data_IF_292192048876
#
_entry.id   IF_292192048876
#
_cell.length_a   1.000
_cell.length_b   1.000
_cell.length_c   1.000
_cell.angle_alpha   90.00
_cell.angle_beta   90.00
_cell.angle_gamma   90.00
#
_symmetry.space_group_name_H-M   'P 1'
#
loop_
_entity.id
_entity.type
_entity.pdbx_description
1 polymer ?
#
# COMPACT_ATOMS: atom_id res chain seq x y z
N UNK A 1 26.96 -15.57 -7.87
CA UNK A 1 27.94 -14.72 -7.59
C UNK A 1 27.60 -14.09 -6.18
N UNK A 2 28.32 -14.68 -4.86
CA UNK A 2 28.28 -14.04 -3.76
C UNK A 2 29.22 -13.24 -3.55
N UNK A 3 28.77 -11.91 -2.76
CA UNK A 3 29.44 -10.95 -2.29
C UNK A 3 30.07 -11.24 -0.78
N UNK A 4 30.12 -11.63 -0.21
CA UNK A 4 30.24 -11.20 1.24
C UNK A 4 31.76 -10.81 1.25
N UNK A 5 32.04 -9.57 1.39
CA UNK A 5 33.34 -8.75 1.71
C UNK A 5 33.26 -9.10 3.55
N UNK A 6 35.43 -9.80 3.27
CA UNK A 6 35.64 -10.04 4.72
C UNK A 6 35.72 -8.57 5.32
N UNK A 7 35.11 -8.18 6.66
CA UNK A 7 35.50 -7.13 7.74
C UNK A 7 36.89 -6.77 7.71
N UNK A 8 37.30 -7.52 8.06
CA UNK A 8 38.79 -7.13 8.91
C UNK A 8 40.14 -7.94 8.80
N UNK A 9 40.27 -9.25 8.55
CA UNK A 9 41.75 -9.67 8.53
C UNK A 9 41.43 -10.86 7.96
N UNK A 10 42.82 -11.77 6.63
CA UNK A 10 42.19 -12.48 6.25
C UNK A 10 43.49 -13.39 6.43
N UNK A 11 43.24 -14.76 7.63
CA UNK A 11 44.06 -15.29 7.46
C UNK A 11 44.29 -16.69 6.72
N UNK A 12 45.21 -17.36 6.82
CA UNK A 12 44.95 -18.83 5.88
C UNK A 12 44.14 -19.08 4.65
N UNK A 13 43.54 -17.44 4.32
CA UNK A 13 42.23 -18.05 2.99
C UNK A 13 41.03 -18.13 4.11
N UNK A 14 40.63 -18.39 4.95
CA UNK A 14 39.44 -18.12 6.24
C UNK A 14 39.41 -16.86 6.64
N UNK A 15 38.09 -16.93 6.69
CA UNK A 15 37.44 -14.98 7.10
C UNK A 15 36.96 -15.40 8.55
N UNK A 16 37.63 -15.11 9.37
CA UNK A 16 36.93 -15.29 10.76
C UNK A 16 35.74 -14.77 11.55
N UNK A 17 35.38 -13.43 10.33
CA UNK A 17 34.30 -12.71 10.18
C UNK A 17 33.42 -12.53 9.39
N UNK A 18 33.11 -13.44 8.49
CA UNK A 18 31.49 -13.14 7.50
C UNK A 18 30.77 -12.40 8.06
N UNK A 19 30.55 -10.78 8.38
CA UNK A 19 29.30 -10.37 7.76
C UNK A 19 29.01 -10.36 6.82
N UNK A 20 28.35 -11.12 6.34
CA UNK A 20 27.82 -11.47 4.90
C UNK A 20 26.72 -10.45 4.97
N UNK A 21 26.63 -9.33 4.74
CA UNK A 21 25.32 -8.37 4.45
C UNK A 21 24.06 -9.48 3.79
N UNK A 22 23.41 -9.74 4.38
CA UNK A 22 21.98 -10.39 3.83
C UNK A 22 21.77 -9.03 2.97
N UNK A 23 22.46 -9.11 1.46
CA UNK A 23 21.39 -8.26 0.58
C UNK A 23 19.95 -8.70 0.93
N UNK A 24 18.89 -8.23 1.50
CA UNK A 24 17.74 -8.52 1.35
C UNK A 24 17.34 -7.99 0.15
N UNK A 25 17.52 -8.76 -0.94
CA UNK A 25 16.71 -8.91 -2.52
C UNK A 25 15.39 -8.50 -2.20
N UNK A 26 14.80 -7.24 -1.18
CA UNK A 26 13.66 -6.83 -1.54
C UNK A 26 13.10 -7.08 -2.74
N UNK A 27 12.05 -8.67 -2.54
CA UNK A 27 11.24 -9.05 -3.66
C UNK A 27 10.60 -7.94 -3.24
N UNK A 28 10.40 -7.08 -4.44
CA UNK A 28 9.45 -6.12 -4.40
C UNK A 28 7.93 -7.33 -5.17
N UNK A 29 7.00 -7.76 -3.80
CA UNK A 29 5.94 -8.05 -4.70
C UNK A 29 5.35 -7.84 -5.38
N UNK A 30 4.68 -8.48 -6.23
CA UNK A 30 3.84 -7.76 -6.87
C UNK A 30 2.52 -7.68 -7.41
N UNK A 31 1.90 -6.95 -7.27
CA UNK A 31 0.11 -6.80 -7.07
C UNK A 31 -0.23 -8.00 -6.96
N UNK A 32 -0.93 -8.35 -6.69
CA UNK A 32 -2.04 -10.04 -6.87
C UNK A 32 -2.61 -9.74 -7.75
N UNK A 33 -3.72 -10.60 -8.47
CA UNK A 33 -4.51 -10.52 -9.53
C UNK A 33 -5.68 -9.92 -9.15
N UNK A 34 -5.92 -10.25 -7.57
CA UNK A 34 -7.08 -10.12 -6.97
C UNK A 34 -7.30 -8.04 -6.70
N UNK A 35 -6.05 -7.90 -5.86
CA UNK A 35 -5.73 -6.31 -5.78
C UNK A 35 -5.83 -5.65 -7.53
N UNK A 36 -5.45 -6.20 -8.51
CA UNK A 36 -5.28 -5.46 -9.72
C UNK A 36 -7.19 -5.56 -9.89
N UNK A 37 -7.81 -6.50 -10.16
CA UNK A 37 -9.17 -6.83 -10.23
C UNK A 37 -9.54 -5.43 -9.16
N UNK A 38 -9.75 -5.37 -8.26
CA UNK A 38 -10.24 -4.97 -7.11
C UNK A 38 -10.12 -3.39 -7.69
N UNK A 39 -8.69 -2.54 -7.93
CA UNK A 39 -8.69 -1.87 -8.34
C UNK A 39 -9.46 -1.38 -9.33
N UNK A 40 -9.35 -1.91 -10.63
CA UNK A 40 -10.62 -1.74 -11.88
C UNK A 40 -11.26 -1.41 -11.18
N UNK A 41 -12.33 -2.04 -10.48
CA UNK A 41 -13.47 -2.15 -10.02
C UNK A 41 -14.05 -0.75 -9.35
N UNK A 42 -13.12 -0.44 -8.33
CA UNK A 42 -12.79 0.68 -7.73
C UNK A 42 -12.83 1.95 -8.80
N UNK A 43 -12.05 1.86 -9.83
CA UNK A 43 -11.73 2.98 -10.62
C UNK A 43 -13.31 3.08 -11.47
N UNK A 44 -13.61 1.92 -11.75
CA UNK A 44 -14.77 2.18 -12.80
C UNK A 44 -16.07 2.70 -11.77
N UNK A 45 -16.13 2.38 -10.35
CA UNK A 45 -16.69 3.30 -9.80
C UNK A 45 -16.39 4.33 -9.76
N UNK A 46 -15.52 5.22 -9.26
CA UNK A 46 -14.84 6.72 -9.52
C UNK A 46 -14.74 7.13 -11.40
N UNK A 47 -15.53 6.46 -11.91
CA UNK A 47 -14.83 6.51 -13.42
C UNK A 47 -13.84 7.21 -13.84
N UNK A 48 -12.86 6.75 -13.59
CA UNK A 48 -11.11 6.95 -13.35
C UNK A 48 -10.79 6.70 -14.12
N UNK A 49 -9.72 7.30 -15.16
CA UNK A 49 -9.03 6.48 -16.01
C UNK A 49 -8.13 5.76 -15.77
N UNK A 50 -8.03 4.63 -15.75
CA UNK A 50 -6.72 3.78 -15.64
C UNK A 50 -5.91 3.18 -16.56
N UNK A 51 -5.87 3.79 -17.73
CA UNK A 51 -5.53 3.55 -18.64
C UNK A 51 -3.57 3.84 -18.69
N UNK A 52 -3.62 4.61 -17.68
CA UNK A 52 -2.01 5.42 -17.22
C UNK A 52 -1.35 3.98 -16.19
N UNK A 53 -2.11 3.30 -15.79
CA UNK A 53 -1.51 2.51 -14.56
C UNK A 53 -1.31 1.05 -15.13
N UNK A 54 0.68 0.99 -15.12
CA UNK A 54 0.50 -0.20 -15.83
C UNK A 54 0.67 -1.26 -14.32
N UNK A 55 -0.32 -2.01 -14.26
CA UNK A 55 -0.47 -3.51 -13.76
C UNK A 55 0.09 -4.65 -13.62
N UNK A 56 1.15 -4.66 -14.93
CA UNK A 56 2.40 -5.85 -14.92
C UNK A 56 3.60 -5.43 -14.19
N UNK A 57 3.47 -4.26 -13.73
CA UNK A 57 4.70 -3.68 -13.12
C UNK A 57 4.25 -3.27 -11.54
N UNK A 58 2.88 -3.45 -11.33
CA UNK A 58 2.71 -2.15 -9.91
C UNK A 58 2.70 -3.52 -8.85
N UNK A 59 3.77 -2.95 -7.57
CA UNK A 59 4.15 -3.06 -6.19
C UNK A 59 2.70 -3.65 -5.76
N UNK A 60 3.12 -4.40 -5.14
CA UNK A 60 1.70 -4.39 -3.69
C UNK A 60 1.65 -3.73 -2.95
N UNK A 61 2.62 -2.94 -2.48
CA UNK A 61 2.62 -1.32 -1.51
C UNK A 61 1.99 -0.21 -2.66
N UNK A 62 2.07 -0.27 -4.00
CA UNK A 62 1.74 1.10 -4.78
C UNK A 62 -0.17 -0.16 -4.78
N UNK A 63 -0.13 -0.98 -5.17
CA UNK A 63 -1.54 -0.96 -5.08
C UNK A 63 -2.66 -0.78 -3.78
N UNK A 64 -1.97 -1.19 -2.97
CA UNK A 64 -2.78 -1.02 -1.81
C UNK A 64 -2.75 0.49 -1.69
N UNK A 65 -2.11 1.62 -1.44
CA UNK A 65 -2.18 2.38 -1.54
C UNK A 65 -2.67 3.15 -2.31
N UNK A 66 -3.09 2.73 -3.57
CA UNK A 66 -4.13 3.00 -4.62
C UNK A 66 -5.93 2.55 -4.30
N UNK A 67 -5.75 1.44 -3.64
CA UNK A 67 -7.08 0.90 -2.84
C UNK A 67 -7.27 2.28 -1.81
N UNK A 68 -6.54 2.54 -0.99
CA UNK A 68 -6.71 3.37 0.07
C UNK A 68 -6.68 4.68 -0.31
N UNK A 69 -6.54 5.19 -1.54
CA UNK A 69 -7.11 6.33 -2.47
C UNK A 69 -8.27 6.12 -2.69
N UNK A 70 -8.66 5.09 -3.86
CA UNK A 70 -9.73 5.58 -4.16
C UNK A 70 -11.20 5.00 -3.25
N UNK A 71 -10.62 4.33 -2.71
CA UNK A 71 -12.04 3.98 -1.18
C UNK A 71 -12.41 5.19 -0.35
N UNK A 72 -10.99 6.27 -0.19
CA UNK A 72 -11.57 7.53 0.44
C UNK A 72 -12.44 8.32 -0.73
N UNK A 73 -11.58 8.49 -2.07
CA UNK A 73 -12.43 8.92 -2.80
C UNK A 73 -14.08 8.66 -2.88
N UNK A 74 -14.07 7.54 -3.01
CA UNK A 74 -15.59 7.15 -2.69
C UNK A 74 -16.38 7.40 -1.89
N UNK A 75 -15.56 7.40 -0.54
CA UNK A 75 -16.31 7.39 0.80
C UNK A 75 -16.90 9.19 0.60
N UNK A 76 -15.99 9.80 0.37
CA UNK A 76 -15.69 11.84 -0.01
C UNK A 76 -17.38 12.02 -1.31
N UNK A 77 -17.31 11.28 -2.25
CA UNK A 77 -18.16 11.23 -3.12
C UNK A 77 -19.18 10.77 -2.35
N UNK A 78 -19.78 9.76 -1.57
CA UNK A 78 -20.94 9.40 -0.94
C UNK A 78 -21.67 10.55 0.15
N UNK A 79 -20.57 10.98 0.64
CA UNK A 79 -20.79 11.56 2.00
C UNK A 79 -21.21 13.46 1.14
N UNK A 80 -20.43 13.86 -0.18
CA UNK A 80 -21.12 14.72 -0.51
C UNK A 80 -22.28 14.45 -1.25
N UNK A 81 -22.78 13.35 -1.33
CA UNK A 81 -24.10 13.08 -2.48
C UNK A 81 -25.33 12.80 -0.97
N UNK A 82 -24.83 12.44 -0.09
CA UNK A 82 -25.63 12.26 1.23
C UNK A 82 -25.01 13.72 2.31
N UNK A 83 -25.79 14.39 2.18
CA UNK A 83 -25.36 15.57 3.24
C UNK A 83 -26.28 15.58 4.01
N UNK A 84 -27.20 14.33 4.55
CA UNK A 84 -28.65 14.03 5.24
C UNK A 84 -28.02 12.79 6.12
N UNK A 85 -26.64 12.55 6.15
CA UNK A 85 -26.39 11.56 7.55
C UNK A 85 -25.31 12.12 8.41
N UNK A 86 -24.83 12.89 8.51
CA UNK A 86 -23.89 13.75 9.28
C UNK A 86 -24.75 14.73 10.31
N UNK A 87 -26.03 14.64 10.37
CA UNK A 87 -27.08 15.64 11.31
C UNK A 87 -27.74 14.31 12.91
N UNK A 88 -26.77 13.78 13.00
CA UNK A 88 -26.78 12.82 14.13
C UNK A 88 -25.70 12.49 15.17
N UNK A 89 -24.79 13.31 15.18
CA UNK A 89 -24.03 13.44 16.36
C UNK A 89 -23.59 14.95 16.91
N UNK A 90 -24.19 15.16 18.31
CA UNK A 90 -24.20 15.58 19.09
C UNK A 90 -25.00 17.57 19.03
N UNK A 91 -26.17 17.45 19.48
CA UNK A 91 -26.51 18.80 20.78
C UNK A 91 -27.21 18.20 21.62
N UNK A 92 -27.25 18.17 22.71
CA UNK A 92 -28.21 18.51 24.10
C UNK A 92 -29.50 17.91 24.35
N UNK A 93 -29.56 16.74 24.62
CA UNK A 93 -30.86 16.58 25.91
C UNK A 93 -29.78 16.63 27.06
N UNK A 94 -30.33 18.01 27.72
CA UNK A 94 -30.38 18.58 29.03
C UNK A 94 -31.24 17.74 29.80
N UNK A 95 -30.70 16.53 30.76
CA UNK A 95 -31.60 16.34 31.72
C UNK A 95 -31.98 17.33 33.07
N UNK A 96 -33.13 17.58 32.70
CA UNK A 96 -33.90 18.77 33.71
C UNK A 96 -35.31 18.58 32.79
N UNK A 97 -36.24 17.33 33.16
CA UNK A 97 -37.74 18.25 33.97
C UNK A 97 -38.52 16.74 34.73
#
# INVERSE_FOLDING_TARGET
>A
MEFCKCGSLIVNGSCTNKKCENHIKTMIELATPQQIEYIKELADQLADDISEINFDTLSKSEAVDLIDEYLEKIEDAEKKLSPDSALLDDDDIDDDL
#
